data_IF_990479908793
#
_entry.id   IF_990479908793
#
_cell.length_a   1.000
_cell.length_b   1.000
_cell.length_c   1.000
_cell.angle_alpha   90.00
_cell.angle_beta   90.00
_cell.angle_gamma   90.00
#
_symmetry.space_group_name_H-M   'P 1'
#
loop_
_entity.id
_entity.type
_entity.pdbx_description
1 polymer ?
#
# COMPACT_ATOMS: atom_id res chain seq x y z
N UNK A 1 46.71 51.34 16.31
CA UNK A 1 48.18 51.52 15.17
C UNK A 1 48.12 49.83 14.28
N UNK A 2 47.75 49.81 13.00
CA UNK A 2 47.90 48.32 12.88
C UNK A 2 48.69 47.97 12.23
N UNK A 3 49.60 47.28 12.73
CA UNK A 3 50.58 46.92 12.03
C UNK A 3 50.52 45.94 10.75
N UNK A 4 50.48 46.56 9.33
CA UNK A 4 50.15 45.96 8.05
C UNK A 4 51.94 45.00 8.23
N UNK A 5 51.37 43.94 8.39
CA UNK A 5 52.36 42.54 7.64
C UNK A 5 52.15 42.66 6.04
N UNK A 6 53.72 42.22 5.89
CA UNK A 6 53.61 41.79 4.22
C UNK A 6 53.72 40.21 4.11
N UNK A 7 52.20 39.64 3.83
CA UNK A 7 53.10 38.39 2.90
C UNK A 7 53.84 37.93 2.48
N UNK A 8 54.36 36.61 3.04
CA UNK A 8 55.70 36.28 1.95
C UNK A 8 55.40 35.42 1.06
N UNK A 9 56.18 35.67 -0.24
CA UNK A 9 55.72 34.88 -1.07
C UNK A 9 55.30 33.84 -1.31
N UNK A 10 55.50 32.64 -0.72
CA UNK A 10 55.60 31.05 -0.41
C UNK A 10 53.92 31.34 0.37
N UNK A 11 53.87 31.87 1.48
CA UNK A 11 52.40 31.94 2.20
C UNK A 11 51.14 32.26 1.00
N UNK A 12 51.56 33.21 0.15
CA UNK A 12 50.38 33.84 -0.52
C UNK A 12 50.18 32.68 -1.74
N UNK A 13 51.40 31.48 -2.24
CA UNK A 13 50.95 30.24 -2.62
C UNK A 13 50.29 29.38 -1.99
N UNK A 14 50.36 29.20 -0.75
CA UNK A 14 49.62 28.08 -0.13
C UNK A 14 47.98 28.78 -0.03
N UNK A 15 47.76 29.67 0.21
CA UNK A 15 46.77 30.29 0.77
C UNK A 15 45.74 29.92 -0.72
N UNK A 16 46.37 30.97 -2.05
CA UNK A 16 45.63 30.14 -3.00
C UNK A 16 45.34 28.48 -3.47
N UNK A 17 45.97 27.68 -2.81
CA UNK A 17 46.09 26.24 -3.28
C UNK A 17 45.41 25.80 -2.33
N UNK A 18 45.31 26.35 -0.88
CA UNK A 18 44.25 25.69 0.14
C UNK A 18 42.83 26.75 -0.41
N UNK A 19 42.71 27.63 -0.74
CA UNK A 19 41.73 28.60 -1.43
C UNK A 19 40.82 27.77 -3.16
N UNK A 20 41.86 27.28 -3.71
CA UNK A 20 41.24 26.26 -4.41
C UNK A 20 40.82 24.86 -4.17
N UNK A 21 41.41 24.07 -3.61
CA UNK A 21 40.67 22.62 -2.80
C UNK A 21 40.04 23.10 -2.67
N UNK A 22 39.46 24.15 -1.79
CA UNK A 22 37.89 24.33 -0.61
C UNK A 22 37.22 24.50 -1.56
N UNK A 23 37.46 25.54 -2.25
CA UNK A 23 36.44 25.74 -3.74
C UNK A 23 36.46 24.84 -4.54
N UNK A 24 36.93 23.95 -4.79
CA UNK A 24 36.63 22.73 -5.86
C UNK A 24 35.44 21.64 -4.96
N UNK A 25 35.34 21.52 -3.83
CA UNK A 25 35.06 20.54 -2.84
C UNK A 25 32.99 20.98 -2.42
N UNK A 26 33.34 22.47 -2.32
CA UNK A 26 32.01 22.87 -2.32
C UNK A 26 30.73 22.56 -3.25
N UNK A 27 31.59 22.71 -4.70
CA UNK A 27 29.99 22.13 -5.57
C UNK A 27 29.58 20.64 -5.40
N UNK A 28 31.04 19.89 -5.17
CA UNK A 28 30.77 18.12 -4.89
C UNK A 28 29.72 18.24 -3.73
N UNK A 29 29.78 18.63 -2.45
CA UNK A 29 29.51 18.77 -1.67
C UNK A 29 27.63 18.86 -1.25
N UNK A 30 27.79 19.92 -2.49
CA UNK A 30 26.18 20.25 -3.04
C UNK A 30 25.45 18.97 -3.18
N UNK A 31 26.11 18.89 -4.62
CA UNK A 31 25.75 17.64 -5.05
C UNK A 31 25.34 16.50 -4.44
N UNK A 32 26.67 16.08 -3.85
CA UNK A 32 25.94 15.11 -2.52
C UNK A 32 24.96 15.10 -1.66
N UNK A 33 24.50 16.63 -1.25
CA UNK A 33 23.48 16.83 -0.76
C UNK A 33 22.23 16.62 -1.30
N UNK A 34 22.13 17.32 -2.66
CA UNK A 34 21.26 17.10 -3.56
C UNK A 34 21.00 15.52 -4.15
N UNK A 35 21.44 15.09 -4.17
CA UNK A 35 21.16 13.42 -4.07
C UNK A 35 20.63 12.70 -2.83
N UNK A 36 20.99 13.16 -1.63
CA UNK A 36 20.84 12.93 -0.49
C UNK A 36 19.12 12.92 -0.50
N UNK A 37 19.05 14.44 -1.09
CA UNK A 37 17.76 14.80 -0.80
C UNK A 37 16.84 13.78 -1.76
N UNK A 38 16.88 14.24 -2.87
CA UNK A 38 16.26 13.01 -3.70
C UNK A 38 16.10 11.61 -3.27
N UNK A 39 16.66 11.33 -2.78
CA UNK A 39 16.93 9.59 -2.31
C UNK A 39 15.83 9.57 -0.92
N UNK A 40 16.10 10.51 -0.07
CA UNK A 40 14.85 10.65 0.86
C UNK A 40 13.76 10.64 0.47
N UNK A 41 13.20 11.26 -0.45
CA UNK A 41 11.64 12.04 -1.23
C UNK A 41 11.18 10.61 -1.80
N UNK A 42 12.08 10.17 -1.98
CA UNK A 42 11.91 8.73 -2.81
C UNK A 42 11.49 7.65 -2.17
N UNK A 43 11.98 7.45 -0.74
CA UNK A 43 11.82 6.41 0.12
C UNK A 43 10.81 6.69 1.24
N UNK A 44 10.10 8.78 1.27
CA UNK A 44 8.99 8.75 1.93
C UNK A 44 7.62 8.40 0.72
N UNK A 45 7.94 8.54 -0.70
CA UNK A 45 7.33 7.72 -1.94
C UNK A 45 6.47 6.55 -1.15
N UNK A 46 7.64 5.92 -1.40
CA UNK A 46 7.35 4.09 -1.27
C UNK A 46 6.83 3.73 0.31
N UNK A 47 7.49 4.65 1.63
CA UNK A 47 6.41 4.39 2.29
C UNK A 47 5.16 4.57 2.83
N UNK A 48 4.68 5.77 2.04
CA UNK A 48 3.73 6.14 1.51
C UNK A 48 2.80 4.70 0.90
N UNK A 49 3.04 4.63 -0.06
CA UNK A 49 2.71 3.33 -1.33
C UNK A 49 2.04 2.20 -0.15
N UNK A 50 3.03 1.82 0.41
CA UNK A 50 3.20 0.53 1.58
C UNK A 50 2.08 1.10 2.85
N UNK A 51 1.83 1.86 3.25
CA UNK A 51 0.91 2.77 4.26
C UNK A 51 -0.41 2.17 3.60
N UNK A 52 -0.47 2.62 2.28
CA UNK A 52 -1.94 2.92 1.60
C UNK A 52 -2.28 1.53 1.07
N UNK A 53 -1.29 0.73 0.50
CA UNK A 53 -1.68 -0.79 0.87
C UNK A 53 -1.95 -1.16 2.17
N UNK A 54 -1.05 -1.19 3.13
CA UNK A 54 -1.13 -2.02 4.12
C UNK A 54 -2.99 -1.79 4.99
N UNK A 55 -3.57 -0.17 4.73
CA UNK A 55 -4.67 0.14 4.58
C UNK A 55 -5.64 -1.06 3.95
N UNK A 56 -5.32 -1.29 2.75
CA UNK A 56 -6.31 -1.95 1.98
C UNK A 56 -6.54 -3.62 2.74
N UNK A 57 -4.85 -3.75 2.75
CA UNK A 57 -5.16 -5.20 3.21
C UNK A 57 -5.72 -5.61 4.48
N UNK A 58 -6.24 -4.41 5.33
CA UNK A 58 -6.73 -4.98 6.75
C UNK A 58 -8.11 -5.08 6.84
N UNK A 59 -9.15 -4.56 5.69
CA UNK A 59 -10.39 -4.23 4.69
C UNK A 59 -10.42 -5.54 4.51
N UNK A 60 -12.34 -5.93 4.31
CA UNK A 60 -12.39 -7.09 3.95
C UNK A 60 -12.40 -7.83 2.12
N UNK A 61 -12.36 -8.46 2.21
CA UNK A 61 -12.11 -8.69 0.66
C UNK A 61 -13.29 -8.88 -0.18
N UNK A 62 -14.25 -8.33 0.21
CA UNK A 62 -15.56 -7.71 -0.22
C UNK A 62 -17.22 -7.55 0.60
N UNK A 63 -17.60 -6.55 0.31
CA UNK A 63 -18.93 -6.53 1.52
C UNK A 63 -19.55 -7.76 1.19
N UNK A 64 -20.02 -8.63 0.70
CA UNK A 64 -20.86 -9.44 -0.38
C UNK A 64 -20.36 -10.50 0.89
N UNK A 65 -18.63 -10.33 1.14
CA UNK A 65 -18.48 -11.73 1.64
C UNK A 65 -19.20 -11.61 3.89
N UNK A 66 -20.00 -10.55 3.87
CA UNK A 66 -20.64 -10.51 5.13
C UNK A 66 -21.89 -10.93 4.93
N UNK A 67 -22.23 -12.16 5.28
CA UNK A 67 -23.85 -12.47 5.55
C UNK A 67 -24.57 -11.43 6.42
N UNK A 68 -25.27 -10.69 6.33
CA UNK A 68 -26.17 -9.95 6.77
C UNK A 68 -27.27 -10.60 7.87
N UNK A 69 -27.54 -11.92 7.85
CA UNK A 69 -28.31 -12.29 8.93
C UNK A 69 -27.47 -13.64 9.60
N UNK A 70 -26.29 -13.54 9.46
CA UNK A 70 -25.24 -14.10 9.96
C UNK A 70 -25.31 -13.78 11.66
N UNK A 71 -25.39 -14.45 12.53
CA UNK A 71 -24.75 -14.32 14.28
C UNK A 71 -23.38 -13.94 14.13
N UNK A 72 -22.59 -13.35 12.99
CA UNK A 72 -21.63 -13.52 13.34
C UNK A 72 -20.35 -12.65 12.24
N UNK A 73 -20.04 -11.41 12.56
CA UNK A 73 -19.67 -10.52 11.48
C UNK A 73 -18.45 -10.95 11.27
N UNK A 74 -17.60 -11.73 10.69
CA UNK A 74 -17.36 -12.40 9.86
C UNK A 74 -16.95 -12.64 8.68
N UNK A 75 -16.05 -12.25 7.55
CA UNK A 75 -16.13 -12.73 6.57
C UNK A 75 -15.90 -14.48 5.52
N UNK A 76 -17.19 -14.49 5.13
CA UNK A 76 -17.03 -15.92 4.35
C UNK A 76 -16.62 -15.92 3.04
N UNK A 77 -16.33 -17.08 2.83
CA UNK A 77 -15.58 -17.34 1.25
C UNK A 77 -16.99 -16.92 -0.04
N UNK A 78 -16.79 -16.45 -0.75
CA UNK A 78 -17.98 -15.87 -1.53
C UNK A 78 -17.77 -17.37 -2.86
N UNK A 79 -18.77 -18.18 -3.13
CA UNK A 79 -18.43 -19.18 -4.22
C UNK A 79 -18.51 -18.96 -5.89
N UNK A 80 -17.25 -18.31 -6.15
CA UNK A 80 -17.35 -17.87 -7.10
C UNK A 80 -16.55 -18.81 -8.45
N UNK A 81 -16.07 -19.91 -7.90
CA UNK A 81 -15.61 -21.27 -8.68
C UNK A 81 -16.75 -22.28 -8.48
N UNK A 82 -17.66 -22.59 -7.61
CA UNK A 82 -18.61 -23.49 -7.26
C UNK A 82 -18.31 -24.32 -6.29
N UNK A 83 -16.85 -24.05 -5.71
CA UNK A 83 -16.40 -25.09 -5.38
C UNK A 83 -16.18 -25.80 -3.53
N UNK A 84 -17.63 -24.23 -2.91
CA UNK A 84 -18.23 -24.82 -1.82
C UNK A 84 -18.78 -26.23 -1.46
N UNK A 85 -18.83 -26.73 -0.87
CA UNK A 85 -20.01 -28.08 -0.32
C UNK A 85 -21.06 -27.55 -0.22
N UNK A 86 -21.96 -28.04 -0.85
CA UNK A 86 -23.86 -26.98 -0.44
C UNK A 86 -24.67 -28.47 0.07
N UNK A 87 -24.15 -29.73 -0.06
CA UNK A 87 -24.83 -31.06 0.99
C UNK A 87 -24.76 -30.57 2.56
N UNK A 88 -26.08 -30.36 3.02
CA UNK A 88 -26.33 -29.65 4.20
C UNK A 88 -25.87 -31.07 4.78
N UNK A 89 -26.01 -32.84 4.43
CA UNK A 89 -25.67 -34.00 5.23
C UNK A 89 -24.05 -33.93 5.39
N UNK A 90 -23.73 -33.59 4.42
CA UNK A 90 -21.55 -33.64 4.46
C UNK A 90 -21.24 -32.88 5.60
N UNK A 91 -20.40 -33.79 6.22
CA UNK A 91 -20.11 -33.02 7.18
C UNK A 91 -19.18 -32.00 7.23
N UNK A 92 -18.64 -31.84 5.75
CA UNK A 92 -18.13 -30.76 5.14
C UNK A 92 -18.83 -29.36 4.64
N UNK A 93 -19.94 -29.57 5.01
CA UNK A 93 -21.18 -28.31 4.81
C UNK A 93 -20.51 -27.08 4.55
N UNK A 94 -20.57 -26.34 3.64
CA UNK A 94 -19.79 -24.74 3.71
C UNK A 94 -18.28 -25.01 4.08
N UNK A 95 -17.77 -25.68 3.33
CA UNK A 95 -16.34 -26.06 3.27
C UNK A 95 -15.56 -25.92 1.81
N UNK A 96 -14.61 -25.24 1.27
CA UNK A 96 -14.08 -25.45 0.22
C UNK A 96 -12.93 -26.59 0.43
N UNK A 97 -12.30 -27.11 -0.62
CA UNK A 97 -11.28 -27.51 -0.31
C UNK A 97 -9.82 -26.59 0.19
N UNK A 98 -9.11 -27.79 1.49
CA UNK A 98 -8.58 -26.81 2.24
C UNK A 98 -9.01 -26.67 3.58
N UNK A 99 -10.26 -26.24 3.54
CA UNK A 99 -11.01 -25.79 4.78
C UNK A 99 -10.34 -26.77 6.17
N UNK A 100 -10.10 -25.99 7.32
CA UNK A 100 -10.15 -26.89 7.89
C UNK A 100 -11.78 -27.28 8.79
N UNK A 101 -12.46 -28.87 8.73
CA UNK A 101 -13.23 -28.94 10.03
C UNK A 101 -13.48 -29.15 10.60
N UNK A 102 -13.77 -27.43 11.51
CA UNK A 102 -14.28 -27.12 12.92
C UNK A 102 -14.44 -26.03 12.85
N UNK A 103 -15.67 -26.02 14.24
CA UNK A 103 -16.52 -25.16 14.24
C UNK A 103 -15.97 -23.55 14.48
N UNK A 104 -16.63 -22.61 13.61
CA UNK A 104 -16.09 -21.31 13.80
C UNK A 104 -15.16 -20.85 12.74
N UNK A 105 -14.41 -22.19 11.78
CA UNK A 105 -13.53 -21.91 10.96
C UNK A 105 -14.10 -21.39 10.01
N UNK A 106 -13.13 -20.85 8.77
CA UNK A 106 -13.29 -20.59 7.64
C UNK A 106 -14.45 -21.53 6.98
N UNK A 107 -15.47 -20.57 6.65
CA UNK A 107 -16.73 -21.39 5.78
C UNK A 107 -16.98 -20.40 4.90
N UNK A 108 -17.57 -20.96 3.82
CA UNK A 108 -18.27 -19.99 2.33
C UNK A 108 -19.66 -19.63 3.23
N UNK A 109 -20.37 -18.61 2.13
CA UNK A 109 -21.22 -17.97 2.28
C UNK A 109 -22.31 -19.06 2.61
N UNK A 110 -23.37 -18.66 3.32
CA UNK A 110 -24.77 -19.05 3.06
C UNK A 110 -25.61 -19.55 1.97
N UNK A 111 -25.23 -18.37 1.33
CA UNK A 111 -26.06 -17.66 -0.36
C UNK A 111 -24.88 -18.42 -0.87
N UNK A 112 -25.34 -19.31 -1.86
CA UNK A 112 -23.82 -19.70 -2.78
C UNK A 112 -24.52 -19.01 -4.27
N UNK A 113 -25.56 -18.31 -4.21
CA UNK A 113 -26.11 -17.79 -5.83
C UNK A 113 -25.37 -16.21 -5.32
N UNK A 114 -24.33 -15.91 -4.59
CA UNK A 114 -23.92 -13.95 -4.36
C UNK A 114 -23.15 -14.50 -5.53
N UNK A 115 -22.94 -14.08 -6.72
CA UNK A 115 -21.99 -13.83 -7.71
C UNK A 115 -21.32 -12.48 -8.16
N UNK A 116 -22.72 -11.44 -7.55
CA UNK A 116 -22.24 -10.24 -7.58
C UNK A 116 -20.91 -9.84 -7.20
N UNK A 117 -19.59 -8.91 -7.65
CA UNK A 117 -17.99 -8.46 -6.74
C UNK A 117 -18.84 -7.08 -6.62
N UNK A 118 -18.21 -6.26 -5.97
CA UNK A 118 -18.75 -4.71 -6.07
C UNK A 118 -19.67 -4.08 -5.81
N UNK A 119 -20.98 -5.24 -4.60
CA UNK A 119 -22.50 -4.86 -4.53
C UNK A 119 -21.74 -3.68 -3.58
N UNK A 120 -21.29 -2.17 -3.91
CA UNK A 120 -21.41 -1.33 -2.99
C UNK A 120 -22.74 -1.12 -1.96
N UNK A 121 -23.16 -1.58 -1.18
CA UNK A 121 -24.95 -2.49 -0.77
C UNK A 121 -24.53 -1.82 1.02
N UNK A 122 -23.23 -2.36 1.61
CA UNK A 122 -23.20 -1.46 2.83
C UNK A 122 -22.17 -0.69 3.17
N UNK A 123 -22.63 0.30 3.62
CA UNK A 123 -21.71 1.73 4.09
C UNK A 123 -21.14 1.43 5.07
N UNK A 124 -21.21 0.81 6.03
CA UNK A 124 -20.96 0.06 7.31
C UNK A 124 -19.80 -0.92 7.22
N UNK A 125 -19.62 -1.53 6.50
CA UNK A 125 -18.19 -2.23 6.18
C UNK A 125 -17.50 -2.13 4.49
N UNK A 126 -16.39 -1.66 5.17
CA UNK A 126 -15.03 -1.66 4.61
C UNK A 126 -14.51 -2.62 3.88
N UNK A 127 -15.10 -2.94 2.47
CA UNK A 127 -14.00 -3.43 2.10
C UNK A 127 -12.78 -2.81 0.64
N UNK A 128 -12.21 -4.12 -0.10
CA UNK A 128 -11.32 -3.57 -0.68
C UNK A 128 -11.56 -2.52 -1.59
N UNK A 129 -12.71 -2.51 -2.67
CA UNK A 129 -12.97 -1.82 -3.98
C UNK A 129 -13.17 -0.52 -2.51
N UNK A 130 -13.77 0.00 -2.04
CA UNK A 130 -14.40 1.43 -0.97
C UNK A 130 -12.86 2.06 -0.89
N UNK A 131 -11.85 1.08 -1.03
CA UNK A 131 -10.29 2.06 -0.74
C UNK A 131 -10.10 2.49 -2.08
N UNK A 132 -10.45 1.90 -2.85
CA UNK A 132 -10.14 2.25 -4.59
C UNK A 132 -10.19 4.41 -4.86
N UNK A 133 -9.58 4.46 -5.39
CA UNK A 133 -9.51 5.82 -5.23
C UNK A 133 -8.76 6.74 -6.75
N UNK A 134 -9.15 7.67 -7.36
CA UNK A 134 -8.09 8.39 -8.25
C UNK A 134 -6.68 9.13 -7.73
N UNK A 135 -6.07 9.99 -8.11
CA UNK A 135 -4.93 10.58 -7.84
C UNK A 135 -5.60 11.97 -6.27
N UNK A 136 -4.93 11.22 -5.73
CA UNK A 136 -5.11 12.29 -4.21
C UNK A 136 -4.15 12.68 -3.32
N UNK A 137 -3.72 13.46 -2.92
CA UNK A 137 -2.92 13.84 -1.88
C UNK A 137 -2.27 13.22 -0.93
N UNK A 138 -1.25 12.60 -1.13
CA UNK A 138 -0.49 11.68 0.08
C UNK A 138 -0.36 12.56 0.91
N UNK A 139 0.48 13.31 1.39
CA UNK A 139 0.88 14.41 1.96
C UNK A 139 0.15 15.91 2.38
N UNK A 140 -0.57 16.04 3.35
CA UNK A 140 -0.69 17.61 3.35
C UNK A 140 0.20 18.03 3.73
N UNK A 141 0.34 19.57 2.62
CA UNK A 141 1.18 20.33 3.05
C UNK A 141 0.79 21.42 4.10
N UNK A 142 0.86 20.95 5.32
CA UNK A 142 -0.04 21.65 6.77
C UNK A 142 0.96 22.63 6.81
N UNK A 143 2.12 23.32 6.13
CA UNK A 143 2.71 24.80 6.48
C UNK A 143 3.02 25.39 4.89
N UNK A 144 2.96 26.60 4.91
CA UNK A 144 3.56 27.39 3.94
C UNK A 144 4.98 27.51 4.13
N UNK A 145 6.13 27.45 3.51
CA UNK A 145 7.44 27.49 3.34
C UNK A 145 8.44 26.59 3.76
N UNK A 146 7.87 24.66 3.62
CA UNK A 146 8.41 23.83 3.36
C UNK A 146 9.07 23.50 2.02
N UNK A 147 8.94 24.28 1.02
CA UNK A 147 9.34 24.19 -0.47
C UNK A 147 10.01 23.31 -1.09
N UNK A 148 11.12 23.21 -0.19
CA UNK A 148 12.59 22.79 -0.46
C UNK A 148 12.82 21.14 0.35
N UNK A 149 11.55 20.85 1.37
CA UNK A 149 11.58 19.03 1.53
C UNK A 149 10.80 18.11 1.37
N UNK A 150 9.30 18.85 0.91
CA UNK A 150 8.46 18.10 0.94
C UNK A 150 7.87 18.11 -0.63
N UNK A 151 7.85 17.59 -1.78
CA UNK A 151 6.87 17.11 -3.13
C UNK A 151 5.57 17.00 -2.97
N UNK A 152 4.40 17.55 -3.36
CA UNK A 152 3.18 17.03 -3.35
C UNK A 152 3.49 15.68 -4.41
N UNK A 153 3.28 14.38 -3.46
CA UNK A 153 2.98 13.54 -4.07
C UNK A 153 1.38 12.90 -4.32
N UNK A 154 0.49 12.49 -5.45
CA UNK A 154 -0.42 12.21 -5.53
C UNK A 154 -0.61 10.51 -5.17
N UNK A 155 -1.08 9.88 -4.71
CA UNK A 155 -1.69 8.53 -5.22
C UNK A 155 -2.71 7.97 -5.63
N UNK A 156 -3.12 7.00 -6.18
CA UNK A 156 -3.96 6.32 -6.93
C UNK A 156 -3.78 5.14 -6.44
N UNK A 157 -5.61 4.62 -6.15
CA UNK A 157 -5.39 3.14 -5.82
C UNK A 157 -6.25 2.65 -6.64
N UNK A 158 -5.98 1.46 -7.68
CA UNK A 158 -7.17 1.08 -8.61
C UNK A 158 -6.82 -0.99 -7.55
N UNK A 159 -8.18 -1.07 -8.12
CA UNK A 159 -8.76 -3.06 -7.72
C UNK A 159 -8.72 -3.33 -9.28
N UNK A 160 -8.48 -4.70 -9.44
CA UNK A 160 -8.47 -5.45 -10.80
C UNK A 160 -9.12 -6.59 -10.31
N UNK A 161 -10.39 -6.92 -10.41
CA UNK A 161 -10.67 -8.00 -10.18
C UNK A 161 -10.63 -9.40 -11.49
N UNK A 162 -10.54 -10.50 -10.98
CA UNK A 162 -10.35 -11.86 -12.35
C UNK A 162 -8.85 -11.66 -12.08
N UNK A 163 -7.51 -11.26 -11.83
CA UNK A 163 -6.49 -11.11 -12.09
C UNK A 163 -6.45 -12.62 -12.70
N UNK A 164 -5.23 -12.61 -13.90
CA UNK A 164 -4.13 -13.31 -14.06
C UNK A 164 -2.82 -13.91 -13.26
N UNK A 165 -2.59 -15.09 -12.99
CA UNK A 165 -2.46 -15.67 -11.48
C UNK A 165 -1.67 -16.70 -12.29
N UNK A 166 -0.43 -16.97 -12.51
CA UNK A 166 0.08 -18.39 -13.27
C UNK A 166 -0.70 -18.69 -14.14
N UNK A 167 -0.65 -17.40 -15.41
CA UNK A 167 -1.39 -18.36 -16.82
C UNK A 167 -3.27 -18.28 -16.60
N UNK A 168 -3.84 -18.28 -15.51
CA UNK A 168 -4.65 -18.33 -15.69
C UNK A 168 -5.54 -17.23 -14.80
N UNK A 169 -7.02 -16.74 -15.25
CA UNK A 169 -7.66 -15.95 -14.50
C UNK A 169 -8.19 -16.71 -13.56
N UNK A 170 -8.47 -15.73 -11.88
CA UNK A 170 -8.44 -15.97 -10.48
C UNK A 170 -9.45 -15.02 -10.22
N UNK A 171 -10.52 -15.98 -9.80
CA UNK A 171 -11.98 -15.12 -10.11
C UNK A 171 -12.09 -15.27 -8.13
N UNK A 172 -11.20 -15.50 -7.38
CA UNK A 172 -11.63 -15.56 -5.97
C UNK A 172 -9.93 -14.16 -5.68
N UNK A 173 -9.74 -13.72 -6.47
CA UNK A 173 -8.32 -13.33 -6.50
C UNK A 173 -8.81 -11.50 -6.80
N UNK A 174 -8.41 -10.37 -6.06
CA UNK A 174 -8.48 -9.03 -6.89
C UNK A 174 -6.59 -8.63 -6.53
N UNK A 175 -6.46 -7.84 -7.36
CA UNK A 175 -5.09 -7.26 -7.87
C UNK A 175 -4.97 -5.79 -7.35
N UNK A 176 -4.72 -5.64 -6.36
CA UNK A 176 -4.61 -3.74 -5.81
C UNK A 176 -3.32 -3.48 -6.64
N UNK A 177 -3.34 -2.00 -6.58
CA UNK A 177 -2.04 -1.73 -7.31
C UNK A 177 -2.31 -0.34 -6.62
N UNK A 178 -1.04 0.48 -6.05
CA UNK A 178 -1.01 1.35 -5.84
C UNK A 178 -0.06 2.23 -6.87
N UNK A 179 -0.64 3.49 -7.46
CA UNK A 179 0.72 4.31 -8.29
C UNK A 179 0.79 5.60 -7.68
N UNK A 180 2.11 6.14 -7.09
CA UNK A 180 3.19 7.29 -6.84
C UNK A 180 3.57 8.05 -7.46
N UNK A 181 2.69 9.31 -7.70
CA UNK A 181 2.97 9.96 -9.11
C UNK A 181 3.69 11.91 -8.31
N UNK A 182 4.94 11.69 -9.09
CA UNK A 182 5.23 13.44 -8.54
C UNK A 182 4.58 14.58 -8.53
N UNK A 183 4.79 15.52 -8.60
CA UNK A 183 3.81 17.13 -9.23
C UNK A 183 4.23 17.16 -10.94
N UNK A 184 5.04 16.27 -11.37
CA UNK A 184 5.27 16.78 -12.96
C UNK A 184 4.18 15.43 -13.80
N UNK A 185 3.31 14.71 -12.64
CA UNK A 185 2.81 13.17 -13.30
C UNK A 185 3.26 12.37 -13.37
N UNK A 186 4.67 12.35 -13.20
CA UNK A 186 5.90 11.22 -13.25
C UNK A 186 5.35 10.04 -12.53
N UNK A 187 5.82 8.71 -12.62
CA UNK A 187 5.47 7.50 -12.34
C UNK A 187 6.75 7.45 -10.92
N UNK A 188 6.30 7.86 -9.48
CA UNK A 188 7.95 7.54 -8.86
C UNK A 188 7.78 5.87 -8.39
N UNK A 189 6.70 5.69 -7.77
CA UNK A 189 6.58 4.31 -7.61
C UNK A 189 5.15 3.62 -8.06
N UNK A 190 5.41 1.89 -8.22
CA UNK A 190 4.02 1.44 -8.36
C UNK A 190 4.10 0.42 -7.44
N UNK A 191 3.22 -0.08 -6.77
CA UNK A 191 3.20 -1.24 -5.72
C UNK A 191 2.21 -1.88 -6.16
N UNK A 192 2.46 -3.39 -5.82
CA UNK A 192 0.90 -4.24 -6.12
C UNK A 192 1.26 -5.25 -5.18
N UNK A 193 -0.36 -6.19 -4.72
CA UNK A 193 -0.49 -7.27 -3.68
C UNK A 193 -1.67 -7.97 -4.50
N UNK A 194 -2.23 -8.80 -4.41
CA UNK A 194 -3.37 -9.67 -4.08
C UNK A 194 -3.67 -10.31 -3.00
N UNK A 195 -5.26 -10.09 -2.75
CA UNK A 195 -5.78 -10.43 -1.72
C UNK A 195 -6.70 -11.61 -2.42
N UNK A 196 -6.85 -12.47 -1.65
CA UNK A 196 -7.67 -13.70 -2.29
C UNK A 196 -9.12 -13.89 -0.90
N UNK A 197 -10.23 -14.51 -1.52
CA UNK A 197 -11.35 -14.42 -1.36
C UNK A 197 -11.06 -16.08 -0.75
N UNK A 198 -10.48 -15.56 0.70
CA UNK A 198 -10.64 -17.49 1.98
C UNK A 198 -11.01 -17.24 2.80
N UNK A 199 -12.53 -15.96 3.24
CA UNK A 199 -13.06 -15.76 4.47
C UNK A 199 -11.99 -15.64 5.78
N UNK A 200 -12.46 -14.87 6.50
CA UNK A 200 -11.86 -15.31 7.69
C UNK A 200 -12.28 -15.60 8.79
N UNK A 201 -11.58 -15.78 9.77
CA UNK A 201 -11.06 -16.91 10.94
C UNK A 201 -11.83 -16.33 12.39
N UNK A 202 -13.30 -17.11 13.04
CA UNK A 202 -13.06 -17.22 14.33
C UNK A 202 -12.35 -17.64 15.05
N UNK A 203 -12.13 -17.11 16.30
CA UNK A 203 -11.39 -17.57 17.30
C UNK A 203 -12.16 -18.23 18.47
N UNK A 204 -12.39 -19.79 18.56
CA UNK A 204 -13.38 -20.26 19.79
C UNK A 204 -12.88 -19.06 21.23
N UNK A 205 -13.47 -18.26 21.70
CA UNK A 205 -13.31 -17.92 22.68
C UNK A 205 -13.85 -18.02 23.84
N UNK A 206 -12.71 -18.72 24.52
CA UNK A 206 -13.08 -19.06 25.78
C UNK A 206 -13.91 -18.35 26.65
N UNK A 207 -15.72 -18.55 26.70
CA UNK A 207 -15.88 -18.31 27.71
C UNK A 207 -16.02 -18.51 28.86
N UNK A 208 -15.46 -17.68 29.60
CA UNK A 208 -15.57 -18.15 31.44
C UNK A 208 -16.65 -18.09 32.03
#
# INVERSE_FOLDING_TARGET
MVKKSAFTLIELIFAIVVIAITVISLPMMNQAISKGIDSNLLQEAIFAAETKLNEVMTTQWDEASIDVNASSVISQVINLDGTCENNNSNERYRLKTGHILQPLHRKCLNDLTQAELDSNTSANVDAVEDKAHGYTNIFLNLTPGQEGYKQNFTSALSVSYDPVFDSAVRPNMKKITITVKDENNDTVTSLFTYVANIGGIDYYKRTY
#
